data_IF_433587929522
#
_entry.id   IF_433587929522
#
_cell.length_a   1.000
_cell.length_b   1.000
_cell.length_c   1.000
_cell.angle_alpha   90.00
_cell.angle_beta   90.00
_cell.angle_gamma   90.00
#
_symmetry.space_group_name_H-M   'P 1'
#
loop_
_entity.id
_entity.type
_entity.pdbx_description
1 polymer ?
#
# COMPACT_ATOMS: atom_id res chain seq x y z
N UNK A 1 -11.98 -14.87 -0.76
CA UNK A 1 -11.71 -14.04 0.22
C UNK A 1 -10.78 -13.99 1.03
N UNK A 2 -9.60 -13.06 1.03
CA UNK A 2 -8.49 -13.25 2.02
C UNK A 2 -9.05 -13.60 3.36
N UNK A 3 -7.91 -14.42 3.71
CA UNK A 3 -8.56 -14.92 5.41
C UNK A 3 -7.51 -14.29 5.91
N UNK A 4 -7.70 -13.72 7.38
CA UNK A 4 -6.79 -13.39 8.52
C UNK A 4 -5.74 -14.65 8.77
N UNK A 5 -4.85 -14.22 9.09
CA UNK A 5 -3.40 -15.09 9.22
C UNK A 5 -3.20 -14.73 10.94
N UNK A 6 -2.74 -15.72 11.22
CA UNK A 6 -2.45 -16.13 12.68
C UNK A 6 -0.63 -15.64 13.11
N UNK A 7 -0.80 -15.27 13.57
CA UNK A 7 1.34 -15.03 13.57
C UNK A 7 1.96 -14.74 14.93
N UNK A 8 3.07 -15.15 15.25
CA UNK A 8 3.53 -14.45 16.40
C UNK A 8 4.84 -13.87 16.15
N UNK A 9 5.23 -12.59 16.70
CA UNK A 9 6.46 -11.92 16.46
C UNK A 9 6.49 -11.17 17.63
N UNK A 10 7.44 -9.58 16.94
CA UNK A 10 7.73 -8.77 18.64
C UNK A 10 7.65 -7.57 17.63
N UNK A 11 6.87 -6.70 18.65
CA UNK A 11 6.73 -5.60 18.20
C UNK A 11 8.24 -4.68 18.45
N UNK A 12 8.99 -4.04 17.29
CA UNK A 12 10.03 -3.51 17.44
C UNK A 12 9.89 -2.00 17.97
N UNK A 13 8.53 -1.30 17.54
CA UNK A 13 8.22 0.11 16.92
C UNK A 13 7.28 0.23 17.58
N UNK A 14 6.44 1.92 17.80
CA UNK A 14 5.20 2.06 18.21
C UNK A 14 5.11 3.39 17.74
N UNK A 15 4.28 3.57 16.94
CA UNK A 15 4.15 5.66 16.64
C UNK A 15 2.71 5.70 16.94
N UNK A 16 2.48 7.02 16.71
CA UNK A 16 0.99 7.51 17.05
C UNK A 16 0.73 7.50 15.08
N UNK A 17 1.84 7.57 14.42
CA UNK A 17 1.10 7.24 12.94
C UNK A 17 0.83 8.29 12.00
N UNK A 18 1.85 9.46 12.45
CA UNK A 18 1.52 10.72 12.16
C UNK A 18 2.83 11.16 11.21
N UNK A 19 2.89 11.53 10.03
CA UNK A 19 3.89 11.94 8.95
C UNK A 19 3.33 12.79 8.36
N UNK A 20 4.06 13.57 7.30
CA UNK A 20 3.59 14.14 6.47
C UNK A 20 4.47 13.73 4.92
N UNK A 21 3.90 13.40 3.93
CA UNK A 21 4.24 13.27 2.61
C UNK A 21 5.06 14.37 1.74
N UNK A 22 6.15 14.61 1.41
CA UNK A 22 6.94 15.05 1.38
C UNK A 22 7.41 14.97 -0.56
N UNK A 23 7.06 15.58 -1.84
CA UNK A 23 6.77 15.40 -2.73
C UNK A 23 5.95 14.35 -3.40
N UNK A 24 6.44 13.77 -4.49
CA UNK A 24 5.37 13.08 -5.29
C UNK A 24 4.57 13.63 -6.09
N UNK A 25 3.26 13.05 -6.43
CA UNK A 25 1.74 13.68 -6.44
C UNK A 25 1.03 14.18 -5.22
N UNK A 26 0.79 13.85 -4.74
CA UNK A 26 0.90 14.61 -2.92
C UNK A 26 1.51 15.67 -1.84
N UNK A 27 1.42 16.53 -2.87
CA UNK A 27 2.31 18.03 -2.34
C UNK A 27 1.77 18.37 -0.90
N UNK A 28 2.39 17.90 0.34
CA UNK A 28 2.54 18.32 1.69
C UNK A 28 1.36 17.71 2.29
N UNK A 29 0.89 16.13 1.96
CA UNK A 29 -0.11 15.91 2.49
C UNK A 29 0.14 15.49 3.58
N UNK A 30 -0.64 15.64 4.89
CA UNK A 30 -0.46 15.22 6.01
C UNK A 30 -1.06 13.83 6.48
N UNK A 31 -0.26 13.13 7.54
CA UNK A 31 -0.89 11.75 7.19
C UNK A 31 -1.50 11.07 8.68
N UNK A 32 -2.13 10.47 8.49
CA UNK A 32 -2.88 9.53 10.09
C UNK A 32 -3.50 8.71 10.25
N UNK A 33 -1.79 7.54 10.30
CA UNK A 33 -2.87 6.13 10.39
C UNK A 33 -2.77 5.75 11.78
N UNK A 34 -3.34 6.89 12.75
CA UNK A 34 -3.41 6.39 13.79
C UNK A 34 -2.34 5.26 14.65
N UNK A 35 -2.97 4.67 16.15
CA UNK A 35 -1.75 4.06 16.34
C UNK A 35 -1.20 2.89 15.78
N UNK A 36 0.59 2.85 15.55
CA UNK A 36 0.91 2.05 14.49
C UNK A 36 2.14 1.49 14.97
N UNK A 37 2.27 0.06 14.11
CA UNK A 37 3.14 -0.71 14.96
C UNK A 37 3.82 -1.12 14.21
N UNK A 38 5.50 -1.43 14.27
CA UNK A 38 6.30 -2.29 13.56
C UNK A 38 6.74 -3.88 13.96
N UNK A 39 5.81 -4.72 13.18
CA UNK A 39 5.59 -6.33 13.62
C UNK A 39 6.70 -6.75 13.05
N UNK A 40 7.50 -7.58 13.73
CA UNK A 40 8.74 -8.54 13.01
C UNK A 40 8.17 -9.92 12.77
N UNK A 41 7.71 -10.64 12.29
CA UNK A 41 7.81 -12.50 12.33
C UNK A 41 9.05 -12.68 11.41
N UNK A 42 9.89 -13.57 11.96
CA UNK A 42 11.08 -13.87 11.41
C UNK A 42 11.37 -12.89 10.41
N UNK A 43 11.98 -12.89 9.21
CA UNK A 43 12.60 -11.97 8.23
C UNK A 43 11.65 -11.46 7.71
N UNK A 44 10.06 -11.35 8.14
CA UNK A 44 9.16 -9.93 8.04
C UNK A 44 9.41 -8.92 8.69
N UNK A 45 8.74 -8.04 7.92
CA UNK A 45 9.10 -6.54 8.64
C UNK A 45 7.63 -6.08 8.35
N UNK A 46 6.21 -6.39 8.91
CA UNK A 46 4.90 -5.59 8.08
C UNK A 46 4.70 -4.27 9.29
N UNK A 47 3.63 -3.09 8.62
CA UNK A 47 3.37 -2.24 9.29
C UNK A 47 1.94 -2.25 9.88
N UNK A 48 1.74 -2.42 11.22
CA UNK A 48 0.43 -2.41 11.26
C UNK A 48 -0.14 -0.90 11.35
N UNK A 49 -1.31 -0.98 11.25
CA UNK A 49 -1.72 0.84 11.32
C UNK A 49 -3.41 0.50 11.76
N UNK A 50 -4.33 1.05 12.68
CA UNK A 50 -5.42 1.23 13.39
C UNK A 50 -6.17 1.80 12.12
N UNK A 51 -5.54 3.06 11.10
CA UNK A 51 -6.53 3.98 10.21
C UNK A 51 -5.87 3.45 8.79
N UNK A 52 -6.53 3.62 7.53
CA UNK A 52 -5.93 3.35 6.62
C UNK A 52 -4.78 4.26 6.16
N UNK A 53 -3.71 3.43 5.60
CA UNK A 53 -2.75 4.42 5.11
C UNK A 53 -2.12 4.60 3.14
N UNK A 54 -1.38 5.29 2.92
CA UNK A 54 -1.11 5.54 1.90
C UNK A 54 -0.58 4.34 0.99
N UNK A 55 -0.82 3.38 1.43
CA UNK A 55 0.52 2.55 0.61
C UNK A 55 1.46 2.46 -0.33
N UNK A 56 0.65 4.08 -1.44
CA UNK A 56 1.92 3.73 -2.65
C UNK A 56 2.99 4.75 -1.73
N UNK A 57 3.53 5.50 -0.40
CA UNK A 57 4.66 5.99 -0.73
C UNK A 57 5.40 5.06 0.14
N UNK A 58 6.93 5.77 0.45
CA UNK A 58 7.57 4.87 0.99
C UNK A 58 7.85 5.49 2.63
N UNK A 59 7.42 6.10 3.09
CA UNK A 59 7.27 7.21 4.55
C UNK A 59 6.01 6.21 5.36
N UNK A 60 5.24 5.35 4.79
CA UNK A 60 4.40 4.76 5.08
C UNK A 60 5.59 3.94 6.42
N UNK A 61 6.93 2.98 5.61
CA UNK A 61 7.75 2.07 6.52
C UNK A 61 8.52 3.27 7.26
N UNK A 62 8.83 4.55 6.37
CA UNK A 62 10.41 5.55 7.45
C UNK A 62 9.67 5.71 8.39
N UNK A 63 8.67 6.46 8.79
CA UNK A 63 8.11 7.10 9.72
C UNK A 63 8.02 6.30 10.89
N UNK A 64 7.68 4.94 10.57
CA UNK A 64 8.40 4.37 11.36
C UNK A 64 9.81 3.29 11.89
N UNK A 65 10.39 3.90 11.09
CA UNK A 65 11.82 3.76 11.23
C UNK A 65 12.04 2.20 10.93
N UNK A 66 11.36 2.01 9.60
CA UNK A 66 11.59 0.99 8.45
C UNK A 66 11.89 1.53 7.06
N UNK A 67 13.22 1.09 6.59
CA UNK A 67 13.77 1.79 5.53
C UNK A 67 13.65 0.30 4.43
N UNK A 68 13.02 1.23 3.10
CA UNK A 68 12.73 0.32 2.32
C UNK A 68 13.71 -0.07 1.37
N UNK A 69 15.01 0.58 1.34
CA UNK A 69 16.07 0.04 0.99
C UNK A 69 16.68 -1.18 1.19
N UNK A 70 16.30 -1.24 2.79
CA UNK A 70 16.99 -2.31 3.66
C UNK A 70 16.33 -3.71 3.07
N UNK A 71 15.24 -3.45 2.74
CA UNK A 71 14.32 -5.20 2.35
C UNK A 71 14.82 -5.70 1.12
N UNK A 72 14.98 -6.52 1.17
CA UNK A 72 15.12 -7.73 -0.84
C UNK A 72 13.50 -6.92 -1.37
N UNK A 73 12.52 -7.80 -0.66
CA UNK A 73 11.02 -7.05 -1.41
C UNK A 73 10.07 -6.10 -0.38
N UNK A 74 9.46 -5.29 -1.40
CA UNK A 74 8.71 -4.19 -0.30
C UNK A 74 7.43 -4.73 -1.13
N UNK A 75 6.81 -5.05 -0.45
CA UNK A 75 4.81 -5.11 -0.82
C UNK A 75 4.20 -3.67 -0.53
N UNK A 76 3.43 -2.92 -1.70
CA UNK A 76 3.08 -2.13 -1.95
C UNK A 76 1.67 -2.19 -2.44
N UNK A 77 0.62 -1.41 -1.22
CA UNK A 77 -0.75 -1.76 -1.58
C UNK A 77 -1.11 -0.27 -2.62
N UNK A 78 -0.95 -0.28 -3.93
CA UNK A 78 -0.62 0.76 -4.68
C UNK A 78 -0.65 0.31 -6.24
N UNK A 79 -1.27 0.59 -7.40
CA UNK A 79 -1.39 -0.21 -8.63
C UNK A 79 -0.12 1.17 -9.35
N UNK A 80 -0.19 2.22 -9.34
CA UNK A 80 0.73 2.92 -9.94
C UNK A 80 1.75 4.02 -9.31
N UNK A 81 1.30 4.80 -8.04
CA UNK A 81 1.53 5.77 -7.33
C UNK A 81 2.78 5.36 -6.83
N UNK A 82 3.78 4.13 -6.42
CA UNK A 82 5.14 3.44 -6.21
C UNK A 82 5.85 4.07 -7.20
N UNK A 83 5.31 3.95 -8.41
CA UNK A 83 6.42 3.92 -9.28
C UNK A 83 7.24 4.97 -9.32
N UNK A 84 6.62 6.57 -9.02
CA UNK A 84 7.25 7.63 -8.66
C UNK A 84 7.99 7.59 -7.22
N UNK A 85 7.44 7.33 -6.25
CA UNK A 85 7.82 7.49 -4.45
C UNK A 85 8.65 6.31 -4.69
N UNK A 86 8.59 5.52 -4.95
CA UNK A 86 9.88 4.21 -5.21
C UNK A 86 11.55 4.24 -6.24
N UNK A 87 11.16 5.35 -7.15
CA UNK A 87 12.30 5.59 -8.54
C UNK A 87 13.57 5.16 -7.99
N UNK A 88 13.63 5.99 -6.80
CA UNK A 88 14.94 6.02 -6.01
C UNK A 88 15.41 4.75 -5.59
N UNK A 89 14.82 4.33 -4.91
CA UNK A 89 15.26 2.79 -4.37
C UNK A 89 14.68 1.71 -4.66
N UNK A 90 13.94 1.70 -5.96
CA UNK A 90 13.54 -0.10 -6.58
C UNK A 90 13.82 -0.27 -8.19
N UNK A 91 14.65 -1.18 -7.99
CA UNK A 91 15.10 -2.01 -9.04
C UNK A 91 13.72 -2.37 -10.32
N UNK A 92 12.87 -2.69 -9.92
CA UNK A 92 11.90 -2.97 -10.79
C UNK A 92 10.70 -3.48 -9.97
N UNK A 93 9.48 -3.43 -10.79
CA UNK A 93 8.27 -4.00 -10.13
C UNK A 93 7.54 -5.16 -10.53
N UNK A 94 6.96 -6.07 -9.52
CA UNK A 94 6.51 -7.63 -9.88
C UNK A 94 5.33 -7.31 -9.19
N UNK A 95 4.62 -7.45 -10.60
CA UNK A 95 3.21 -7.70 -10.49
C UNK A 95 2.49 -9.35 -9.80
N UNK A 96 1.39 -8.79 -9.06
CA UNK A 96 0.95 -9.64 -8.51
C UNK A 96 -0.53 -10.60 -8.29
N UNK A 97 -1.37 -11.37 -9.18
CA UNK A 97 -2.47 -11.60 -9.15
C UNK A 97 -3.54 -11.58 -7.74
N UNK A 98 -3.31 -10.96 -6.63
CA UNK A 98 -3.98 -10.98 -5.35
C UNK A 98 -5.14 -10.85 -5.35
N UNK A 99 -6.02 -11.97 -4.64
CA UNK A 99 -7.72 -11.75 -4.53
C UNK A 99 -7.71 -10.02 -3.59
N UNK A 100 -8.68 -9.93 -3.87
CA UNK A 100 -9.49 -8.98 -2.83
C UNK A 100 -9.86 -7.81 -3.68
N UNK A 101 -10.52 -6.73 -2.90
CA UNK A 101 -11.66 -5.83 -3.50
C UNK A 101 -10.95 -5.03 -4.65
N UNK A 102 -10.02 -5.02 -5.24
CA UNK A 102 -9.51 -4.20 -6.13
C UNK A 102 -8.30 -5.45 -6.72
N UNK A 103 -8.70 -6.50 -7.51
CA UNK A 103 -8.26 -7.23 -8.56
C UNK A 103 -8.07 -6.92 -10.20
N UNK A 104 -6.70 -7.18 -10.00
CA UNK A 104 -6.74 -6.71 -11.72
C UNK A 104 -7.34 -7.47 -12.37
N UNK A 105 -7.25 -8.77 -12.19
CA UNK A 105 -8.51 -10.08 -12.79
C UNK A 105 -9.61 -9.93 -12.70
N UNK A 106 -10.37 -9.66 -13.71
CA UNK A 106 -12.20 -9.46 -12.61
C UNK A 106 -12.55 -10.60 -12.86
N UNK A 107 -12.23 -11.59 -13.32
CA UNK A 107 -12.66 -12.98 -13.18
C UNK A 107 -12.64 -13.23 -12.03
N UNK A 108 -12.07 -13.08 -11.15
CA UNK A 108 -11.67 -12.84 -9.80
C UNK A 108 -12.67 -12.20 -8.89
N UNK A 109 -13.48 -11.57 -9.00
CA UNK A 109 -14.29 -10.79 -8.44
C UNK A 109 -15.37 -11.66 -8.07
N UNK A 110 -15.80 -11.44 -6.97
CA UNK A 110 -17.57 -11.76 -7.10
C UNK A 110 -18.33 -10.76 -6.66
N UNK A 111 -18.40 -9.53 -7.65
CA UNK A 111 -18.94 -8.62 -8.19
C UNK A 111 -19.75 -8.91 -9.13
N UNK A 112 -20.75 -8.34 -8.76
CA UNK A 112 -21.79 -8.20 -10.32
C UNK A 112 -21.96 -7.33 -11.35
N UNK A 113 -20.54 -7.64 -12.29
CA UNK A 113 -20.11 -6.59 -12.68
C UNK A 113 -21.65 -6.38 -14.18
N UNK A 114 -22.39 -7.00 -14.61
CA UNK A 114 -23.77 -6.89 -15.02
C UNK A 114 -24.05 -5.64 -14.34
N UNK A 115 -24.10 -5.06 -13.33
CA UNK A 115 -24.54 -3.68 -13.21
C UNK A 115 -23.62 -2.33 -13.36
N UNK A 116 -22.48 -3.01 -14.23
CA UNK A 116 -21.28 -1.51 -13.70
C UNK A 116 -21.86 -0.97 -15.46
N UNK A 117 -22.43 0.04 -14.79
CA UNK A 117 -22.93 0.73 -16.01
C UNK A 117 -21.58 2.02 -16.18
N UNK A 118 -20.96 1.29 -17.70
CA UNK A 118 -19.85 1.92 -18.13
C UNK A 118 -20.81 3.56 -18.31
N UNK A 119 -20.65 4.65 -17.89
CA UNK A 119 -21.15 5.90 -18.62
C UNK A 119 -20.54 6.26 -19.81
N UNK A 120 -20.81 5.89 -21.01
CA UNK A 120 -19.83 6.51 -21.65
C UNK A 120 -19.99 8.04 -21.87
N UNK A 121 -19.10 8.47 -21.19
CA UNK A 121 -18.99 10.17 -21.07
C UNK A 121 -18.55 10.32 -22.82
N UNK A 122 -19.61 10.77 -23.70
CA UNK A 122 -19.63 11.18 -25.19
C UNK A 122 -18.63 12.70 -24.95
N UNK A 123 -17.47 12.52 -24.39
CA UNK A 123 -16.83 14.03 -24.53
C UNK A 123 -15.86 13.97 -25.94
N UNK A 124 -15.70 14.86 -26.41
CA UNK A 124 -14.76 14.78 -27.42
C UNK A 124 -13.78 14.99 -27.39
N UNK A 125 -12.85 13.22 -28.29
CA UNK A 125 -11.42 12.83 -27.97
C UNK A 125 -10.83 14.29 -28.40
N UNK A 126 -9.72 14.21 -27.35
CA UNK A 126 -8.60 15.35 -27.59
C UNK A 126 -7.55 14.63 -28.36
#
# INVERSE_FOLDING_TARGET
MPRAVRVTGRVTRVSDGRFKIVGGYHLSTPVNMGRTVALQVGSIHSVVSAKLNPGHDPLVYRHIGLEPKDAQIVVVKCVVGHMKSYAGIMKKTIWTDCPGATPSNLTHSSTDWSLARCSRSTGPAF
#
